data_IF_838548953321
#
_entry.id   IF_838548953321
#
_cell.length_a   1.000
_cell.length_b   1.000
_cell.length_c   1.000
_cell.angle_alpha   90.00
_cell.angle_beta   90.00
_cell.angle_gamma   90.00
#
_symmetry.space_group_name_H-M   'P 1'
#
loop_
_entity.id
_entity.type
_entity.pdbx_description
1 polymer ?
#
# COMPACT_ATOMS: atom_id res chain seq x y z
N UNK A 1 39.12 -9.15 -29.25
CA UNK A 1 38.58 -9.11 -30.51
C UNK A 1 37.66 -7.62 -30.16
N UNK A 2 37.96 -6.28 -30.57
CA UNK A 2 37.09 -5.41 -30.52
C UNK A 2 35.84 -5.34 -31.15
N UNK A 3 34.86 -5.07 -30.64
CA UNK A 3 33.34 -4.93 -31.11
C UNK A 3 33.30 -3.28 -30.92
N UNK A 4 32.98 -2.79 -32.14
CA UNK A 4 32.42 -1.53 -32.67
C UNK A 4 31.11 -1.31 -32.52
N UNK A 5 30.82 -0.70 -31.41
CA UNK A 5 29.28 -0.08 -31.19
C UNK A 5 29.10 1.06 -32.12
N UNK A 6 28.14 1.30 -33.06
CA UNK A 6 27.39 2.35 -33.59
C UNK A 6 26.80 3.08 -32.83
N UNK A 7 27.12 4.34 -33.00
CA UNK A 7 26.55 5.72 -32.30
C UNK A 7 25.36 6.27 -33.28
N UNK A 8 23.92 6.66 -33.08
CA UNK A 8 23.08 7.01 -33.58
C UNK A 8 22.12 8.28 -32.81
N UNK A 9 22.60 9.03 -32.45
CA UNK A 9 21.97 9.94 -32.14
C UNK A 9 20.66 11.13 -33.00
N UNK A 10 19.17 10.69 -33.41
CA UNK A 10 18.33 11.93 -33.91
C UNK A 10 18.69 13.60 -33.36
N UNK A 11 18.37 14.13 -34.38
CA UNK A 11 18.86 15.56 -34.44
C UNK A 11 17.44 16.07 -33.39
N UNK A 12 17.81 17.02 -32.43
CA UNK A 12 17.09 18.13 -31.85
C UNK A 12 16.09 19.05 -32.76
N UNK A 13 14.80 19.02 -33.25
CA UNK A 13 13.79 20.05 -33.19
C UNK A 13 13.47 21.28 -32.26
N UNK A 14 14.10 22.02 -32.65
CA UNK A 14 13.46 23.59 -31.97
C UNK A 14 12.33 23.99 -32.70
N UNK A 15 11.17 24.10 -31.32
CA UNK A 15 9.62 24.75 -31.65
C UNK A 15 9.74 26.15 -31.08
N UNK A 16 9.58 26.85 -32.10
CA UNK A 16 9.10 28.72 -32.76
C UNK A 16 8.50 28.71 -31.21
N UNK A 17 9.14 30.21 -30.76
CA UNK A 17 8.65 30.82 -29.71
C UNK A 17 7.00 31.49 -30.73
N UNK A 18 5.87 31.32 -30.38
CA UNK A 18 4.98 32.16 -30.54
C UNK A 18 4.51 33.38 -29.73
N UNK A 19 4.75 34.92 -29.89
CA UNK A 19 4.33 35.85 -28.96
C UNK A 19 3.22 35.93 -29.04
N UNK A 20 2.51 35.52 -27.92
CA UNK A 20 0.63 36.45 -27.87
C UNK A 20 0.65 37.04 -26.71
N UNK A 21 1.15 38.39 -27.00
CA UNK A 21 0.72 39.44 -25.88
C UNK A 21 -0.79 39.79 -25.67
N UNK A 22 -1.48 39.46 -24.63
CA UNK A 22 -2.73 39.42 -23.91
C UNK A 22 -2.77 40.85 -23.10
N UNK A 23 -3.39 41.64 -23.58
CA UNK A 23 -3.75 43.27 -23.29
C UNK A 23 -5.09 42.79 -21.98
N UNK A 24 -4.89 43.17 -21.12
CA UNK A 24 -5.83 43.44 -20.02
C UNK A 24 -6.48 44.89 -20.00
N UNK A 25 -7.63 44.58 -20.11
CA UNK A 25 -8.27 46.48 -19.96
C UNK A 25 -8.46 46.88 -18.21
N UNK A 26 -7.81 47.98 -18.02
CA UNK A 26 -8.22 48.62 -16.78
C UNK A 26 -9.66 49.26 -16.70
N UNK A 27 -10.26 49.15 -15.53
CA UNK A 27 -11.52 49.56 -15.41
C UNK A 27 -11.81 49.69 -13.90
N UNK A 28 -12.20 50.94 -13.88
CA UNK A 28 -12.18 52.18 -12.22
C UNK A 28 -13.52 52.25 -12.04
N UNK A 29 -14.20 52.48 -10.84
CA UNK A 29 -15.21 53.36 -10.54
C UNK A 29 -16.30 53.10 -9.89
N UNK A 30 -16.67 52.76 -8.97
CA UNK A 30 -17.91 53.35 -8.32
C UNK A 30 -18.49 52.60 -6.99
N UNK A 31 -18.39 53.13 -5.75
CA UNK A 31 -19.25 54.56 -5.20
C UNK A 31 -20.24 54.34 -4.42
N UNK A 32 -19.94 54.07 -3.06
CA UNK A 32 -20.51 54.83 -1.57
C UNK A 32 -21.90 53.80 -1.38
N UNK A 33 -22.19 53.15 -0.32
CA UNK A 33 -23.69 53.68 0.77
C UNK A 33 -23.37 53.12 2.05
N UNK A 34 -23.92 54.18 2.98
CA UNK A 34 -23.43 54.52 3.85
C UNK A 34 -24.04 53.60 5.04
N UNK A 35 -24.35 52.87 5.61
CA UNK A 35 -25.51 52.20 6.64
C UNK A 35 -24.91 52.05 7.99
N UNK A 36 -24.98 52.57 9.00
CA UNK A 36 -24.49 52.39 10.19
C UNK A 36 -25.29 51.39 11.10
N UNK A 37 -24.42 50.26 10.89
CA UNK A 37 -24.78 49.19 12.06
C UNK A 37 -23.87 49.11 13.31
N UNK A 38 -24.88 49.44 14.63
CA UNK A 38 -24.62 48.93 16.00
C UNK A 38 -23.12 47.98 16.25
N UNK A 39 -22.54 48.77 16.76
CA UNK A 39 -21.00 47.83 17.21
C UNK A 39 -21.98 46.98 18.59
N UNK A 40 -21.77 45.60 18.26
CA UNK A 40 -21.85 45.01 20.05
C UNK A 40 -20.24 44.76 20.26
N UNK A 41 -19.96 44.64 21.79
CA UNK A 41 -18.31 44.48 22.30
C UNK A 41 -17.40 44.08 21.45
N UNK A 42 -16.13 44.37 21.02
CA UNK A 42 -15.17 43.84 20.87
C UNK A 42 -14.37 42.86 22.02
N UNK A 43 -14.57 41.37 21.46
CA UNK A 43 -14.07 40.35 21.80
C UNK A 43 -12.81 40.50 21.50
N UNK A 44 -11.97 40.78 21.92
CA UNK A 44 -10.57 40.73 21.10
C UNK A 44 -10.11 39.02 21.56
N UNK A 45 -10.20 38.36 20.37
CA UNK A 45 -9.99 37.16 20.19
C UNK A 45 -9.21 36.72 19.22
N UNK A 46 -7.93 37.36 19.92
CA UNK A 46 -6.41 36.93 19.41
C UNK A 46 -6.85 35.54 18.44
N UNK A 47 -7.00 36.01 17.30
CA UNK A 47 -6.90 34.92 15.93
C UNK A 47 -5.31 33.82 16.05
N UNK A 48 -5.53 32.67 17.15
CA UNK A 48 -4.65 31.89 17.30
C UNK A 48 -4.64 31.27 15.60
N UNK A 49 -2.96 31.83 14.79
CA UNK A 49 -2.79 31.59 13.27
C UNK A 49 -3.20 29.80 13.42
N UNK A 50 -4.51 29.45 12.65
CA UNK A 50 -4.73 28.43 11.75
C UNK A 50 -3.66 27.65 11.58
N UNK A 51 -3.64 26.65 12.21
CA UNK A 51 -2.65 25.23 12.34
C UNK A 51 -2.79 24.85 11.24
N UNK A 52 -1.79 24.33 9.66
CA UNK A 52 -1.87 23.98 8.72
C UNK A 52 -2.77 22.17 8.92
N UNK A 53 -3.85 22.35 7.54
CA UNK A 53 -4.38 21.24 7.66
C UNK A 53 -3.22 20.00 7.50
N UNK A 54 -3.27 18.98 8.89
CA UNK A 54 -2.84 17.62 8.11
C UNK A 54 -3.15 17.05 6.87
N UNK A 55 -1.95 16.42 6.34
CA UNK A 55 -1.76 15.99 5.12
C UNK A 55 -2.72 14.21 4.98
N UNK A 56 -2.25 13.74 6.33
CA UNK A 56 -2.48 12.38 7.04
C UNK A 56 -3.83 12.19 7.23
N UNK A 57 -4.54 11.90 6.09
CA UNK A 57 -6.01 10.97 6.74
C UNK A 57 -6.29 10.33 7.75
N UNK A 58 -6.74 10.22 8.90
CA UNK A 58 -7.37 9.44 9.90
C UNK A 58 -8.67 8.60 9.30
N UNK A 59 -8.63 7.10 9.42
CA UNK A 59 -9.78 6.88 8.96
C UNK A 59 -10.08 5.75 10.32
N UNK A 60 -10.90 5.67 11.06
CA UNK A 60 -11.66 4.88 12.77
C UNK A 60 -12.39 3.96 11.64
N UNK A 61 -12.24 2.76 11.93
CA UNK A 61 -13.04 1.38 11.45
C UNK A 61 -13.75 1.16 12.83
N UNK A 62 -15.03 1.13 12.54
CA UNK A 62 -15.86 0.22 13.44
C UNK A 62 -15.88 -1.55 13.70
N UNK A 63 -14.51 -1.65 13.75
CA UNK A 63 -14.13 -3.38 13.18
C UNK A 63 -13.09 -3.13 14.50
N UNK A 64 -13.10 -4.68 15.67
CA UNK A 64 -12.17 -4.87 16.73
C UNK A 64 -10.79 -5.50 16.28
N UNK A 65 -10.83 -5.61 14.86
CA UNK A 65 -9.55 -6.01 14.70
C UNK A 65 -9.30 -6.20 12.71
N UNK A 66 -8.39 -5.68 12.01
CA UNK A 66 -8.24 -5.81 10.74
C UNK A 66 -7.85 -7.25 10.41
N UNK A 67 -8.77 -7.63 9.68
CA UNK A 67 -7.61 -9.06 8.65
C UNK A 67 -7.41 -8.77 7.77
N UNK A 68 -6.55 -9.95 7.63
CA UNK A 68 -5.92 -9.46 6.37
C UNK A 68 -6.91 -9.35 4.93
N UNK A 69 -7.57 -9.73 4.30
CA UNK A 69 -8.63 -9.76 3.36
C UNK A 69 -9.08 -8.14 3.28
N UNK A 70 -9.30 -7.96 4.70
CA UNK A 70 -9.83 -6.10 4.96
C UNK A 70 -8.88 -5.37 4.59
N UNK A 71 -7.59 -5.29 5.32
CA UNK A 71 -6.26 -4.63 4.75
C UNK A 71 -5.77 -4.85 3.26
N UNK A 72 -6.14 -5.89 2.59
CA UNK A 72 -5.82 -6.29 1.64
C UNK A 72 -6.85 -5.45 0.55
N UNK A 73 -8.26 -5.15 0.92
CA UNK A 73 -8.69 -4.76 -0.06
C UNK A 73 -9.33 -2.96 0.12
N UNK A 74 -8.88 -2.74 1.31
CA UNK A 74 -8.28 -1.20 1.33
C UNK A 74 -7.15 -0.43 0.72
N UNK A 75 -5.73 -1.44 0.70
CA UNK A 75 -4.32 -1.22 -0.04
C UNK A 75 -4.96 -1.28 -1.29
N UNK A 76 -5.56 -2.42 -2.03
CA UNK A 76 -5.94 -2.45 -3.35
C UNK A 76 -6.70 -0.90 -3.58
N UNK A 77 -7.75 -0.86 -2.81
CA UNK A 77 -8.49 0.55 -3.33
C UNK A 77 -8.10 1.59 -3.12
N UNK A 78 -6.92 1.57 -2.60
CA UNK A 78 -6.35 3.54 -2.34
C UNK A 78 -5.29 3.02 -3.55
N UNK A 79 -4.74 2.08 -3.60
CA UNK A 79 -3.59 2.30 -5.15
C UNK A 79 -4.47 3.15 -6.31
N UNK A 80 -5.94 2.31 -6.49
CA UNK A 80 -6.78 2.84 -7.65
C UNK A 80 -7.09 3.78 -7.75
N UNK A 81 -7.66 4.72 -6.44
CA UNK A 81 -7.26 5.99 -5.88
C UNK A 81 -6.19 6.96 -6.55
N UNK A 82 -4.89 6.70 -5.36
CA UNK A 82 -4.03 7.25 -6.14
C UNK A 82 -3.37 7.10 -7.26
N UNK A 83 -3.76 6.48 -7.95
CA UNK A 83 -3.40 6.45 -10.12
C UNK A 83 -4.42 6.98 -10.24
N UNK A 84 -5.84 7.95 -9.85
CA UNK A 84 -6.58 8.38 -10.39
C UNK A 84 -6.52 10.29 -9.72
N UNK A 85 -6.17 9.96 -8.21
CA UNK A 85 -6.19 11.62 -8.31
C UNK A 85 -4.70 11.98 -8.72
N UNK A 86 -3.38 11.23 -8.97
CA UNK A 86 -2.14 11.46 -9.06
C UNK A 86 -2.21 11.58 -10.81
N UNK A 87 -3.24 11.48 -11.48
CA UNK A 87 -3.52 11.59 -13.20
C UNK A 87 -2.50 10.63 -13.70
N UNK A 88 -2.35 9.51 -12.88
CA UNK A 88 -1.68 8.32 -14.02
C UNK A 88 -2.44 7.37 -14.41
N UNK A 89 -3.77 7.62 -14.09
CA UNK A 89 -4.77 6.72 -14.76
C UNK A 89 -5.96 8.05 -15.25
N UNK A 90 -6.83 8.45 -16.12
CA UNK A 90 -7.84 9.01 -17.01
C UNK A 90 -9.28 8.88 -15.76
N UNK A 91 -9.22 7.75 -15.81
CA UNK A 91 -10.53 7.35 -14.82
C UNK A 91 -10.38 6.48 -13.60
N UNK A 92 -11.26 6.58 -12.60
CA UNK A 92 -10.98 5.32 -11.63
C UNK A 92 -11.06 3.85 -11.75
N UNK A 93 -9.86 3.13 -11.78
CA UNK A 93 -9.90 2.04 -12.25
C UNK A 93 -10.81 0.84 -12.37
N UNK A 94 -12.36 1.18 -11.25
CA UNK A 94 -12.85 0.72 -11.31
C UNK A 94 -14.29 0.84 -12.25
N UNK A 95 -14.01 2.37 -13.05
CA UNK A 95 -14.75 2.79 -14.13
C UNK A 95 -13.98 2.32 -15.18
N UNK A 96 -12.47 2.23 -15.17
CA UNK A 96 -12.09 1.39 -16.60
C UNK A 96 -12.47 -0.18 -16.70
N UNK A 97 -12.88 -0.96 -16.07
CA UNK A 97 -13.20 -2.08 -15.85
C UNK A 97 -14.61 -2.47 -17.05
N UNK A 98 -15.49 -1.24 -16.95
CA UNK A 98 -17.28 -1.05 -17.19
C UNK A 98 -17.13 -0.48 -18.97
N UNK A 99 -15.88 0.67 -19.00
CA UNK A 99 -15.84 1.18 -20.44
C UNK A 99 -15.58 0.37 -21.83
N UNK A 100 -16.64 -0.18 -22.53
CA UNK A 100 -16.42 -0.82 -23.83
C UNK A 100 -15.76 -0.37 -24.87
N UNK A 101 -14.61 -0.88 -25.02
CA UNK A 101 -13.46 -0.87 -25.70
C UNK A 101 -14.06 -0.31 -27.38
N UNK A 102 -14.11 0.69 -27.35
CA UNK A 102 -15.67 0.99 -28.85
C UNK A 102 -14.31 1.65 -29.88
N UNK A 103 -14.56 2.85 -29.73
CA UNK A 103 -13.50 3.67 -31.17
C UNK A 103 -12.43 3.90 -30.59
N UNK A 104 -11.78 3.55 -29.83
CA UNK A 104 -10.49 3.25 -28.98
C UNK A 104 -9.22 3.09 -29.83
N UNK A 105 -8.05 3.77 -29.95
CA UNK A 105 -6.88 3.48 -31.04
C UNK A 105 -6.73 2.00 -30.23
N UNK A 106 -6.04 0.87 -30.77
CA UNK A 106 -5.50 -0.20 -30.92
C UNK A 106 -4.19 -0.21 -29.69
N UNK A 107 -3.65 0.55 -29.67
CA UNK A 107 -2.84 1.05 -29.02
C UNK A 107 -3.43 1.45 -27.38
N UNK A 108 -4.26 2.20 -27.33
CA UNK A 108 -5.36 2.75 -26.30
C UNK A 108 -5.48 1.69 -25.25
N UNK A 109 -6.46 0.46 -26.72
CA UNK A 109 -7.09 -0.72 -25.91
C UNK A 109 -5.86 -1.51 -24.89
N UNK A 110 -4.83 -1.39 -25.49
CA UNK A 110 -4.00 -2.37 -25.30
C UNK A 110 -3.39 -1.48 -23.79
N UNK A 111 -2.92 -0.95 -23.92
CA UNK A 111 -2.30 0.21 -22.47
C UNK A 111 -3.20 -0.46 -21.62
N UNK A 112 -4.75 -0.11 -21.61
CA UNK A 112 -6.10 -0.30 -20.97
C UNK A 112 -5.83 -1.73 -20.37
N UNK A 113 -5.73 -2.48 -21.27
CA UNK A 113 -5.50 -4.02 -21.04
C UNK A 113 -4.78 -4.55 -19.56
N UNK A 114 -3.33 -3.72 -20.30
CA UNK A 114 -2.46 -4.73 -19.75
C UNK A 114 -2.51 -3.89 -18.06
N UNK A 115 -3.07 -2.39 -17.85
CA UNK A 115 -3.11 -1.64 -16.82
C UNK A 115 -3.68 -2.56 -15.92
N UNK A 116 -4.85 -2.78 -16.55
CA UNK A 116 -6.26 -3.63 -15.88
C UNK A 116 -5.51 -5.31 -15.21
N UNK A 117 -4.82 -6.05 -16.61
CA UNK A 117 -4.18 -7.32 -15.68
C UNK A 117 -3.03 -7.20 -14.92
N UNK A 118 -2.47 -5.98 -15.13
CA UNK A 118 -1.38 -5.66 -13.96
C UNK A 118 -2.33 -5.04 -12.79
N UNK A 119 -3.26 -4.29 -12.51
CA UNK A 119 -3.83 -4.24 -11.25
C UNK A 119 -4.13 -5.30 -10.76
N UNK A 120 -5.08 -6.07 -11.28
CA UNK A 120 -5.96 -7.76 -11.04
C UNK A 120 -4.69 -8.56 -10.07
N UNK A 121 -3.63 -8.24 -10.83
CA UNK A 121 -2.07 -9.29 -10.31
C UNK A 121 -1.85 -8.67 -9.32
N UNK A 122 -1.51 -7.68 -9.55
CA UNK A 122 -1.22 -7.05 -7.53
C UNK A 122 -2.45 -6.93 -6.96
N UNK A 123 -3.70 -7.04 -7.36
CA UNK A 123 -4.59 -6.91 -6.19
C UNK A 123 -4.99 -8.84 -5.43
N UNK A 124 -4.62 -9.37 -6.38
CA UNK A 124 -4.52 -10.85 -5.85
C UNK A 124 -3.25 -10.91 -5.27
N UNK A 125 -1.95 -10.59 -5.33
CA UNK A 125 -1.10 -10.41 -4.46
C UNK A 125 -1.16 -9.76 -2.92
N UNK A 126 -1.82 -8.63 -3.18
CA UNK A 126 -1.56 -8.19 -1.78
C UNK A 126 -2.57 -8.89 -0.89
N UNK A 127 -3.64 -9.67 -1.85
CA UNK A 127 -4.33 -10.20 -0.10
C UNK A 127 -3.24 -11.61 0.10
N UNK A 128 -2.45 -12.56 -0.63
CA UNK A 128 -1.70 -13.51 0.09
C UNK A 128 -0.58 -12.76 0.80
N UNK A 129 -0.29 -11.51 0.30
CA UNK A 129 0.76 -10.30 0.75
C UNK A 129 0.11 -10.71 2.54
N UNK A 130 -0.97 -9.85 2.80
CA UNK A 130 -1.54 -9.28 4.08
C UNK A 130 -1.39 -10.72 4.76
N UNK A 131 -1.92 -12.06 4.11
CA UNK A 131 -1.78 -13.06 5.04
C UNK A 131 -0.37 -13.69 5.45
N UNK A 132 0.94 -13.77 4.38
CA UNK A 132 2.04 -13.89 4.86
C UNK A 132 2.47 -13.04 5.94
N UNK A 133 1.93 -11.38 5.91
CA UNK A 133 2.35 -10.46 6.43
C UNK A 133 2.05 -10.81 8.11
N UNK A 134 0.69 -11.27 8.23
CA UNK A 134 -0.37 -11.57 9.45
C UNK A 134 0.72 -12.87 10.49
N UNK A 135 1.25 -13.77 9.31
CA UNK A 135 1.86 -14.94 9.90
C UNK A 135 3.43 -14.55 9.93
N UNK A 136 4.09 -13.68 9.52
CA UNK A 136 5.30 -13.42 9.78
C UNK A 136 5.09 -12.03 11.39
N UNK A 137 4.04 -11.94 11.53
CA UNK A 137 4.27 -11.03 12.77
C UNK A 137 3.72 -11.85 14.07
N UNK A 138 2.71 -12.50 13.86
CA UNK A 138 2.53 -14.06 14.49
C UNK A 138 3.61 -14.62 14.92
N UNK A 139 4.70 -14.72 14.05
CA UNK A 139 6.33 -15.34 14.25
C UNK A 139 6.98 -14.60 14.64
N UNK A 140 7.02 -13.37 14.67
CA UNK A 140 7.73 -12.39 15.30
C UNK A 140 7.47 -11.90 16.79
N UNK A 141 6.06 -11.71 17.12
CA UNK A 141 5.69 -11.98 18.49
C UNK A 141 6.27 -13.47 19.32
N UNK A 142 6.72 -12.51 20.22
CA UNK A 142 7.23 -13.47 21.19
C UNK A 142 6.04 -14.06 21.95
N UNK A 143 5.69 -14.38 23.30
CA UNK A 143 4.75 -15.27 23.82
C UNK A 143 3.76 -13.95 24.27
N UNK A 144 4.23 -12.69 24.00
CA UNK A 144 3.28 -11.76 24.00
C UNK A 144 2.26 -11.48 23.56
N UNK A 145 1.01 -11.11 23.81
CA UNK A 145 -0.61 -11.88 23.63
C UNK A 145 -1.05 -10.50 22.96
N UNK A 146 -0.41 -10.18 21.96
CA UNK A 146 -0.68 -8.53 21.12
C UNK A 146 -1.13 -9.13 20.17
N UNK A 147 -2.70 -9.28 19.31
CA UNK A 147 -3.34 -9.91 18.44
C UNK A 147 -2.92 -9.18 17.39
N UNK A 148 -2.74 -7.92 17.56
CA UNK A 148 -2.82 -6.94 16.22
C UNK A 148 -1.09 -6.52 16.11
N UNK A 149 -0.92 -6.08 15.05
CA UNK A 149 0.41 -5.19 14.96
C UNK A 149 -0.10 -4.28 13.88
N UNK A 150 1.05 -3.33 13.45
CA UNK A 150 1.04 -2.53 12.47
C UNK A 150 1.25 -2.64 11.09
N UNK A 151 1.13 -2.59 10.00
CA UNK A 151 1.62 -2.84 8.41
C UNK A 151 1.50 -1.33 7.98
N UNK A 152 2.91 -1.52 6.82
CA UNK A 152 2.67 -0.30 6.39
C UNK A 152 3.04 -0.69 5.11
N UNK A 153 2.39 0.50 4.11
CA UNK A 153 2.95 0.06 2.29
C UNK A 153 2.84 1.69 1.72
N UNK A 154 3.77 1.25 0.90
CA UNK A 154 4.04 3.25 0.24
C UNK A 154 3.81 2.60 -1.10
N UNK A 155 3.22 3.85 -1.74
CA UNK A 155 2.80 4.02 -3.13
C UNK A 155 3.46 5.45 -3.32
N UNK A 156 4.64 5.02 -4.51
CA UNK A 156 5.98 6.07 -4.59
C UNK A 156 5.33 6.05 -6.15
N UNK A 157 4.95 7.14 -6.63
CA UNK A 157 4.96 7.93 -7.93
C UNK A 157 5.41 9.07 -8.45
N UNK A 158 6.71 8.48 -9.38
CA UNK A 158 7.40 9.46 -10.07
C UNK A 158 8.75 8.37 -10.81
N UNK A 159 9.63 8.98 -11.38
CA UNK A 159 11.20 8.33 -12.13
C UNK A 159 11.32 7.41 -12.01
N UNK A 160 11.47 7.31 -10.48
CA UNK A 160 12.28 5.96 -9.49
C UNK A 160 12.06 5.96 -8.35
N UNK A 161 11.90 5.13 -7.59
CA UNK A 161 11.67 5.07 -5.70
C UNK A 161 12.56 6.16 -5.24
N UNK A 162 13.80 6.38 -5.36
CA UNK A 162 14.57 7.73 -4.69
C UNK A 162 14.24 9.05 -5.09
N UNK A 163 13.95 9.19 -6.60
CA UNK A 163 13.34 10.95 -6.89
C UNK A 163 11.73 10.81 -7.27
N UNK A 164 11.11 9.98 -5.62
CA UNK A 164 9.24 9.68 -6.24
C UNK A 164 9.32 11.68 -5.98
N UNK A 165 8.01 11.77 -6.97
CA UNK A 165 7.68 13.17 -7.05
C UNK A 165 6.53 13.42 -5.61
N UNK A 166 6.18 11.85 -5.07
CA UNK A 166 4.77 11.70 -4.70
C UNK A 166 5.18 10.51 -3.94
N UNK A 167 4.55 11.01 -2.73
CA UNK A 167 4.65 9.34 -1.65
C UNK A 167 3.47 9.66 -0.84
N UNK A 168 2.80 8.58 -1.48
CA UNK A 168 1.78 8.00 -0.10
C UNK A 168 1.87 7.11 0.85
N UNK A 169 1.62 7.70 1.99
CA UNK A 169 1.65 6.09 3.11
C UNK A 169 0.75 5.56 3.31
N UNK A 170 0.09 4.29 3.32
CA UNK A 170 -0.93 3.51 3.78
C UNK A 170 -0.69 2.75 5.01
N UNK A 171 -1.27 3.26 6.34
CA UNK A 171 -0.52 2.70 7.47
C UNK A 171 -2.31 2.05 7.99
N UNK A 172 -2.10 0.45 8.20
CA UNK A 172 -3.05 -0.56 9.10
C UNK A 172 -2.43 -0.25 10.38
N UNK A 173 -3.26 0.08 11.46
CA UNK A 173 -3.41 -0.19 12.56
C UNK A 173 -4.31 -1.12 13.07
N UNK A 174 -3.63 -2.37 14.00
CA UNK A 174 -4.83 -3.26 14.50
C UNK A 174 -4.94 -4.50 13.58
N UNK A 175 -3.95 -4.70 12.82
CA UNK A 175 -3.73 -5.84 11.44
C UNK A 175 -3.28 -7.27 12.52
N UNK A 176 -4.61 -8.22 12.46
CA UNK A 176 -4.62 -9.56 13.19
C UNK A 176 -2.92 -10.10 12.90
N UNK A 177 -2.40 -10.63 14.02
CA UNK A 177 -1.24 -11.43 14.00
C UNK A 177 -2.02 -13.17 13.83
N UNK A 178 -1.81 -13.79 13.00
CA UNK A 178 -2.10 -15.17 12.81
C UNK A 178 -1.43 -15.83 11.74
N UNK A 179 -1.39 -16.49 12.68
CA UNK A 179 -0.23 -18.11 11.65
C UNK A 179 -1.42 -18.87 11.08
N UNK A 180 -0.94 -18.41 9.44
CA UNK A 180 -2.19 -19.69 8.54
C UNK A 180 -1.49 -20.95 8.50
N UNK A 181 -2.87 -21.86 8.48
CA UNK A 181 -3.05 -23.04 9.21
C UNK A 181 -3.07 -23.47 10.14
N UNK A 182 -2.72 -22.68 11.34
CA UNK A 182 -3.19 -23.23 12.56
C UNK A 182 -4.50 -22.67 12.81
N UNK A 183 -5.25 -24.13 12.97
CA UNK A 183 -6.27 -24.25 13.47
C UNK A 183 -6.93 -23.06 14.73
N UNK A 184 -7.78 -22.71 14.64
CA UNK A 184 -8.57 -21.62 16.05
C UNK A 184 -9.07 -23.13 17.43
N UNK A 185 -9.13 -24.48 16.69
CA UNK A 185 -10.22 -25.02 17.53
C UNK A 185 -9.29 -25.57 18.26
N UNK A 186 -8.38 -25.03 19.22
CA UNK A 186 -7.69 -25.21 20.62
C UNK A 186 -7.88 -24.15 21.75
N UNK A 187 -8.75 -23.28 21.95
CA UNK A 187 -9.35 -22.56 22.74
C UNK A 187 -9.85 -23.68 23.65
N UNK A 188 -9.06 -23.92 24.90
CA UNK A 188 -9.28 -24.37 25.94
C UNK A 188 -10.45 -24.88 26.50
N UNK A 189 -10.54 -25.98 26.65
CA UNK A 189 -11.49 -26.67 27.34
C UNK A 189 -9.64 -27.28 28.71
N UNK A 190 -9.54 -26.52 29.14
CA UNK A 190 -8.71 -26.49 30.24
C UNK A 190 -9.07 -26.51 31.26
N UNK A 191 -9.87 -27.67 31.77
CA UNK A 191 -10.73 -28.00 33.10
C UNK A 191 -9.09 -27.94 34.06
N UNK A 192 -9.32 -27.16 35.26
CA UNK A 192 -8.18 -27.19 36.53
C UNK A 192 -8.69 -28.32 36.96
N UNK A 193 -7.55 -29.40 36.24
CA UNK A 193 -7.09 -30.38 36.95
C UNK A 193 -5.94 -30.00 37.20
N UNK A 194 -5.37 -29.79 38.64
CA UNK A 194 -4.22 -29.81 39.43
C UNK A 194 -3.72 -31.36 39.26
N UNK A 195 -2.52 -31.04 39.55
CA UNK A 195 -1.57 -32.46 39.98
C UNK A 195 -0.01 -32.06 40.61
N UNK A 196 0.20 -31.47 41.27
CA UNK A 196 1.83 -31.51 42.37
C UNK A 196 2.56 -32.49 41.78
N UNK A 197 3.89 -31.77 40.78
CA UNK A 197 5.06 -32.78 40.93
C UNK A 197 6.03 -32.05 40.92
N UNK A 198 6.89 -31.98 42.05
CA UNK A 198 8.20 -31.77 42.14
C UNK A 198 8.77 -32.65 41.40
N UNK A 199 9.60 -32.56 40.67
CA UNK A 199 10.77 -33.84 40.36
C UNK A 199 11.85 -32.77 39.49
N UNK A 200 13.07 -32.31 41.19
CA UNK A 200 14.16 -31.81 40.67
C UNK A 200 15.37 -33.26 40.01
N UNK A 201 15.55 -33.15 38.71
CA UNK A 201 16.72 -33.79 38.16
C UNK A 201 18.10 -32.64 36.98
N UNK A 202 18.80 -32.21 37.70
CA UNK A 202 20.15 -32.35 37.32
C UNK A 202 20.69 -32.91 36.10
N UNK A 203 21.55 -31.57 35.29
CA UNK A 203 22.39 -31.98 34.97
C UNK A 203 22.80 -32.21 33.92
N UNK A 204 24.22 -31.92 32.72
CA UNK A 204 25.04 -32.01 31.82
C UNK A 204 24.71 -31.70 30.35
N UNK A 205 25.32 -31.08 29.86
CA UNK A 205 26.56 -31.01 29.25
C UNK A 205 27.16 -31.56 27.96
N UNK A 206 27.58 -31.40 27.04
CA UNK A 206 28.37 -31.51 25.79
C UNK A 206 27.22 -31.46 24.62
N UNK A 207 27.98 -30.70 23.28
CA UNK A 207 29.39 -30.57 22.84
C UNK A 207 29.12 -30.06 21.39
N UNK A 208 30.20 -28.80 20.66
CA UNK A 208 30.20 -28.82 19.20
C UNK A 208 30.35 -30.35 18.38
N UNK A 209 29.68 -29.41 17.45
CA UNK A 209 30.06 -30.13 15.73
C UNK A 209 29.62 -29.28 14.78
N UNK A 210 30.59 -28.32 14.20
CA UNK A 210 31.39 -27.68 12.95
C UNK A 210 30.48 -28.77 11.86
N UNK A 211 30.41 -28.46 11.18
CA UNK A 211 30.27 -29.16 9.54
C UNK A 211 30.01 -28.43 8.12
N UNK A 212 30.81 -28.30 7.70
CA UNK A 212 31.51 -27.43 6.51
C UNK A 212 31.31 -28.88 5.60
N UNK A 213 30.32 -28.06 4.11
CA UNK A 213 30.38 -29.08 3.04
C UNK A 213 30.34 -28.53 1.77
N UNK A 214 30.58 -28.83 1.11
CA UNK A 214 31.11 -28.38 -0.33
C UNK A 214 29.90 -28.65 -1.45
N UNK A 215 29.37 -27.87 -2.20
CA UNK A 215 28.79 -28.53 -3.52
C UNK A 215 28.54 -27.58 -4.75
N UNK A 216 29.79 -27.22 -5.31
CA UNK A 216 29.47 -27.06 -6.98
C UNK A 216 28.64 -27.77 -7.40
N UNK A 217 27.62 -27.16 -7.98
CA UNK A 217 26.97 -27.60 -9.24
C UNK A 217 26.58 -26.59 -10.04
N UNK A 218 27.29 -26.88 -11.32
CA UNK A 218 27.21 -26.61 -13.03
C UNK A 218 25.44 -26.89 -13.39
N UNK A 219 24.93 -25.48 -14.38
CA UNK A 219 24.16 -26.14 -14.68
C UNK A 219 24.22 -26.43 -16.64
N UNK A 220 23.74 -27.50 -16.55
CA UNK A 220 23.96 -28.32 -18.19
C UNK A 220 22.72 -28.05 -19.23
N UNK A 221 22.93 -27.22 -20.33
CA UNK A 221 22.01 -26.85 -21.42
C UNK A 221 21.14 -27.68 -22.01
N UNK A 222 20.02 -28.21 -22.02
CA UNK A 222 19.72 -29.40 -22.70
C UNK A 222 18.46 -28.37 -24.23
N UNK A 223 18.84 -27.93 -24.53
CA UNK A 223 17.61 -27.78 -25.70
C UNK A 223 16.91 -29.12 -26.35
N UNK A 224 15.57 -28.73 -26.17
CA UNK A 224 14.88 -29.94 -26.94
C UNK A 224 13.57 -29.37 -27.18
N UNK A 225 13.59 -29.14 -28.52
CA UNK A 225 12.60 -28.40 -29.61
C UNK A 225 11.96 -30.03 -30.13
N UNK A 226 10.69 -29.74 -29.37
CA UNK A 226 9.26 -31.15 -29.93
C UNK A 226 8.32 -30.25 -30.99
N UNK A 227 8.27 -30.34 -31.96
CA UNK A 227 6.99 -29.89 -32.38
C UNK A 227 6.35 -31.64 -32.79
N UNK A 228 4.94 -31.74 -32.45
CA UNK A 228 4.58 -32.65 -32.98
C UNK A 228 2.59 -32.80 -32.89
N UNK A 229 2.37 -32.36 -34.06
CA UNK A 229 1.01 -32.11 -34.66
C UNK A 229 0.20 -33.80 -34.67
N UNK A 230 -0.38 -33.72 -33.63
CA UNK A 230 -1.69 -35.07 -33.78
C UNK A 230 -3.30 -34.29 -34.12
N UNK A 231 -3.29 -34.62 -35.01
CA UNK A 231 -4.60 -34.66 -35.56
C UNK A 231 -5.10 -36.33 -35.31
N UNK A 232 -6.65 -35.64 -34.55
CA UNK A 232 -7.63 -36.77 -33.52
C UNK A 232 -9.04 -36.04 -33.86
N UNK A 233 -9.82 -36.98 -34.54
CA UNK A 233 -10.99 -36.91 -35.10
C UNK A 233 -11.92 -37.07 -33.69
N UNK A 234 -12.94 -36.17 -33.59
CA UNK A 234 -13.43 -35.91 -32.39
C UNK A 234 -14.77 -37.22 -32.63
N UNK A 235 -15.46 -37.83 -31.84
CA UNK A 235 -17.11 -38.48 -31.82
C UNK A 235 -17.78 -37.56 -32.06
N UNK A 236 -19.07 -37.96 -32.14
CA UNK A 236 -20.57 -36.96 -32.70
C UNK A 236 -21.05 -36.37 -31.40
N UNK A 237 -21.93 -35.71 -31.21
CA UNK A 237 -22.07 -35.17 -30.58
C UNK A 237 -23.22 -36.02 -29.82
N UNK A 238 -23.75 -35.92 -27.97
CA UNK A 238 -24.71 -36.29 -27.52
C UNK A 238 -26.15 -35.11 -27.02
N UNK A 239 -27.10 -35.84 -27.14
CA UNK A 239 -28.16 -34.78 -27.40
C UNK A 239 -28.53 -34.20 -25.82
N UNK A 240 -28.40 -32.63 -25.98
CA UNK A 240 -28.68 -32.05 -24.52
C UNK A 240 -29.62 -32.25 -23.73
N UNK A 241 -29.70 -32.38 -22.24
CA UNK A 241 -30.96 -32.45 -21.49
C UNK A 241 -31.63 -30.96 -21.54
N UNK A 242 -32.41 -30.75 -21.38
CA UNK A 242 -33.76 -29.70 -21.62
C UNK A 242 -33.33 -28.70 -20.75
N UNK A 243 -33.21 -27.11 -20.71
CA UNK A 243 -33.05 -26.29 -19.78
C UNK A 243 -34.60 -26.46 -18.37
N UNK A 244 -34.31 -27.14 -17.47
CA UNK A 244 -34.54 -26.83 -16.50
C UNK A 244 -34.54 -25.23 -16.01
N UNK A 245 -35.94 -25.15 -15.60
CA UNK A 245 -36.27 -23.47 -15.16
C UNK A 245 -35.59 -23.10 -14.09
N UNK A 246 -35.09 -21.65 -14.67
CA UNK A 246 -33.77 -20.96 -13.78
C UNK A 246 -34.39 -20.61 -12.96
N UNK A 247 -33.75 -21.03 -11.34
CA UNK A 247 -34.26 -20.81 -10.08
C UNK A 247 -33.66 -19.43 -10.31
N UNK A 248 -34.36 -18.72 -9.46
CA UNK A 248 -33.67 -16.97 -9.55
C UNK A 248 -32.37 -16.75 -8.86
N UNK A 249 -31.36 -16.27 -9.35
CA UNK A 249 -30.35 -16.12 -8.50
C UNK A 249 -30.10 -15.45 -7.27
N UNK A 250 -30.31 -16.42 -6.22
CA UNK A 250 -30.27 -15.30 -4.99
C UNK A 250 -29.44 -14.50 -4.80
N UNK A 251 -29.62 -13.06 -4.16
CA UNK A 251 -28.96 -12.10 -4.02
C UNK A 251 -27.72 -12.61 -2.96
N UNK A 252 -26.70 -12.31 -3.59
CA UNK A 252 -25.14 -12.49 -3.13
C UNK A 252 -25.66 -11.85 -1.70
N UNK A 253 -24.72 -12.48 -0.55
CA UNK A 253 -24.49 -12.36 0.42
C UNK A 253 -24.22 -10.80 0.89
N UNK A 254 -24.76 -10.09 1.41
CA UNK A 254 -23.58 -8.85 1.93
C UNK A 254 -22.47 -8.71 2.00
N UNK A 255 -21.41 -8.37 1.41
CA UNK A 255 -19.91 -8.63 1.68
C UNK A 255 -19.71 -7.70 2.58
N UNK A 256 -19.60 -7.87 3.77
CA UNK A 256 -18.53 -6.60 5.20
C UNK A 256 -17.40 -6.06 4.83
N UNK A 257 -17.12 -6.17 3.75
CA UNK A 257 -16.23 -5.28 3.27
C UNK A 257 -16.56 -3.77 2.49
N UNK A 258 -17.83 -3.51 1.79
CA UNK A 258 -18.81 -2.45 1.01
C UNK A 258 -18.71 -1.42 1.66
N UNK A 259 -19.00 -1.45 3.23
CA UNK A 259 -19.48 -0.04 3.83
C UNK A 259 -17.94 0.41 4.42
N UNK A 260 -17.23 -0.23 4.34
CA UNK A 260 -15.91 0.07 4.71
C UNK A 260 -15.32 0.69 3.29
N UNK A 261 -14.95 -0.15 2.38
CA UNK A 261 -14.44 1.04 0.97
C UNK A 261 -15.22 2.00 0.49
N UNK A 262 -16.66 2.29 0.45
CA UNK A 262 -17.18 3.51 0.82
C UNK A 262 -16.54 4.49 1.96
N UNK A 263 -16.44 4.16 3.33
CA UNK A 263 -16.10 5.20 4.01
C UNK A 263 -14.76 5.06 3.47
N UNK A 264 -13.36 4.80 2.93
CA UNK A 264 -12.68 5.16 2.46
C UNK A 264 -12.86 6.00 1.19
N UNK A 265 -12.99 5.79 0.73
CA UNK A 265 -13.70 6.32 -0.70
C UNK A 265 -13.77 7.85 -0.40
N UNK A 266 -15.02 7.42 0.60
CA UNK A 266 -15.26 9.05 1.26
C UNK A 266 -14.28 9.85 2.21
N UNK A 267 -13.17 9.23 2.84
CA UNK A 267 -12.46 9.77 3.19
C UNK A 267 -11.24 10.55 2.38
N UNK A 268 -11.08 9.54 1.31
CA UNK A 268 -10.33 9.86 -0.29
C UNK A 268 -10.82 10.87 -0.60
N UNK A 269 -11.79 11.37 -1.13
CA UNK A 269 -12.79 12.27 -1.60
C UNK A 269 -12.90 13.71 -0.79
N UNK A 270 -12.70 13.58 0.69
CA UNK A 270 -12.30 15.14 1.51
C UNK A 270 -11.07 15.22 1.54
N UNK A 271 -10.03 14.38 0.93
CA UNK A 271 -8.53 14.60 1.25
C UNK A 271 -8.49 15.02 -0.18
N UNK A 272 -8.80 15.20 -1.46
CA UNK A 272 -8.47 15.13 -2.19
C UNK A 272 -7.82 16.50 -2.54
N UNK A 273 -8.43 17.79 -2.07
CA UNK A 273 -7.74 19.05 -2.19
C UNK A 273 -6.23 18.81 -1.48
N UNK A 274 -5.47 17.71 -1.00
CA UNK A 274 -3.99 17.43 -0.27
C UNK A 274 -3.23 16.35 -1.47
N UNK A 275 -4.59 15.41 -2.26
CA UNK A 275 -4.07 14.77 -2.95
C UNK A 275 -4.04 15.20 -4.63
N UNK A 276 -4.22 15.86 -4.85
CA UNK A 276 -4.71 16.34 -6.72
C UNK A 276 -3.49 17.49 -7.15
N UNK A 277 -2.13 16.80 -6.50
CA UNK A 277 -0.92 17.00 -7.40
C UNK A 277 -1.31 17.01 -9.08
N UNK A 278 -1.03 17.51 -9.69
CA UNK A 278 -1.35 16.95 -11.58
C UNK A 278 0.47 16.72 -11.64
N UNK A 279 0.23 15.40 -12.00
CA UNK A 279 1.78 14.67 -12.56
C UNK A 279 1.42 14.39 -13.61
N UNK A 280 2.41 14.40 -14.80
CA UNK A 280 2.47 13.40 -16.23
C UNK A 280 2.58 12.51 -15.76
N UNK A 281 2.04 11.24 -16.57
CA UNK A 281 2.40 9.77 -16.73
C UNK A 281 3.77 9.50 -15.53
N UNK A 282 3.79 8.56 -15.16
CA UNK A 282 5.31 8.45 -14.67
C UNK A 282 5.17 7.09 -14.13
N UNK A 283 6.13 6.45 -13.66
CA UNK A 283 5.74 4.99 -12.85
C UNK A 283 5.72 5.18 -11.68
N UNK A 284 4.95 4.08 -10.87
CA UNK A 284 4.24 3.78 -9.95
C UNK A 284 5.28 2.84 -9.00
N UNK A 285 5.64 3.05 -8.03
CA UNK A 285 6.43 2.14 -7.25
C UNK A 285 5.53 1.45 -6.15
N UNK A 286 5.13 0.55 -5.90
CA UNK A 286 5.08 0.05 -4.40
C UNK A 286 6.12 -0.73 -3.29
N UNK A 287 6.33 0.07 -2.65
CA UNK A 287 7.16 -0.56 -1.37
C UNK A 287 6.31 -1.31 0.14
N UNK A 288 6.46 -2.31 0.87
CA UNK A 288 5.96 -3.11 1.85
C UNK A 288 6.55 -2.70 2.75
N UNK A 289 7.05 -2.60 4.41
CA UNK A 289 7.52 -2.66 5.52
C UNK A 289 7.14 -3.72 6.13
N UNK A 290 8.03 -4.76 6.03
CA UNK A 290 7.55 -6.38 6.03
C UNK A 290 8.72 -6.75 7.50
N UNK A 291 8.56 -7.63 8.66
CA UNK A 291 9.93 -8.66 9.22
C UNK A 291 10.83 -9.06 8.51
N UNK A 292 11.86 -9.13 8.87
CA UNK A 292 13.55 -9.61 7.99
C UNK A 292 12.96 -11.04 7.09
N UNK A 293 12.05 -12.19 8.23
CA UNK A 293 11.80 -13.45 7.86
C UNK A 293 10.25 -13.43 7.04
N UNK A 294 9.84 -12.09 6.28
CA UNK A 294 8.53 -12.42 5.61
C UNK A 294 9.42 -13.03 4.19
N UNK A 295 9.10 -13.72 3.46
CA UNK A 295 9.27 -13.98 2.28
C UNK A 295 7.75 -14.58 1.62
N UNK A 296 7.88 -13.77 0.14
CA UNK A 296 6.52 -13.69 -0.62
C UNK A 296 7.83 -13.91 -2.06
N UNK A 297 6.57 -14.73 -2.98
CA UNK A 297 7.05 -14.98 -4.41
C UNK A 297 7.11 -13.47 -5.17
N UNK A 298 6.23 -12.60 -5.33
CA UNK A 298 6.14 -11.78 -5.93
C UNK A 298 6.76 -10.29 -5.06
N UNK A 299 7.39 -10.25 -4.15
CA UNK A 299 7.95 -9.22 -3.28
C UNK A 299 9.40 -9.57 -3.16
N UNK A 300 10.30 -8.06 -4.04
CA UNK A 300 11.81 -8.36 -3.72
C UNK A 300 12.38 -7.63 -2.69
N UNK A 301 13.17 -8.03 -2.43
CA UNK A 301 13.91 -7.45 -0.59
C UNK A 301 14.28 -5.79 -1.97
N UNK A 302 14.57 -4.73 -1.34
CA UNK A 302 15.23 -3.98 -1.83
C UNK A 302 16.16 -2.80 -0.61
N UNK A 303 17.12 -3.43 -0.56
CA UNK A 303 18.22 -2.51 0.34
C UNK A 303 18.55 -0.75 0.40
N UNK A 304 18.48 -0.68 -0.89
CA UNK A 304 18.59 0.61 -1.22
C UNK A 304 17.15 1.74 -0.88
N UNK A 305 16.32 0.90 -0.88
CA UNK A 305 15.07 1.98 -0.37
C UNK A 305 14.61 1.97 0.69
N UNK A 306 15.49 1.60 1.45
CA UNK A 306 15.50 1.35 3.55
C UNK A 306 15.22 2.67 3.94
N UNK A 307 16.46 3.84 3.77
CA UNK A 307 16.58 4.78 4.24
C UNK A 307 15.53 6.00 3.61
N UNK A 308 14.92 6.11 2.57
CA UNK A 308 14.21 6.67 1.83
C UNK A 308 13.11 6.61 2.32
N UNK A 309 12.15 5.28 2.18
CA UNK A 309 10.75 4.98 3.60
C UNK A 309 10.71 4.87 4.38
N UNK A 310 11.89 4.71 5.73
CA UNK A 310 12.10 4.78 7.07
C UNK A 310 12.10 6.75 7.38
N UNK A 311 12.26 7.11 6.31
CA UNK A 311 12.71 8.78 6.00
C UNK A 311 11.26 9.39 6.22
N UNK A 312 10.31 8.78 5.32
CA UNK A 312 8.76 9.10 4.84
C UNK A 312 7.82 8.64 5.80
N UNK A 313 8.24 7.15 6.21
CA UNK A 313 7.63 6.71 7.51
C UNK A 313 7.79 7.65 8.88
N UNK A 314 8.90 8.41 8.93
CA UNK A 314 8.68 8.92 9.92
C UNK A 314 7.95 10.30 10.18
N UNK A 315 8.02 10.56 8.86
CA UNK A 315 7.41 12.46 8.79
C UNK A 315 5.76 12.09 8.79
N UNK A 316 5.52 10.71 8.44
CA UNK A 316 4.37 10.54 8.02
C UNK A 316 3.78 10.06 9.78
N UNK A 317 4.52 9.48 10.75
CA UNK A 317 3.87 9.33 11.88
C UNK A 317 3.65 10.37 12.66
N UNK A 318 5.19 11.54 12.63
CA UNK A 318 4.91 12.93 13.24
C UNK A 318 3.61 13.64 13.10
N UNK A 319 3.17 13.13 11.48
CA UNK A 319 1.77 14.30 11.14
C UNK A 319 0.41 13.58 11.61
N UNK A 320 0.98 12.59 11.30
CA UNK A 320 -0.41 11.54 12.26
C UNK A 320 -0.96 12.06 13.74
N UNK A 321 0.38 12.74 14.41
CA UNK A 321 0.38 12.42 15.49
C UNK A 321 0.79 11.16 16.65
N UNK A 322 0.68 10.16 15.63
CA UNK A 322 1.58 9.06 16.00
C UNK A 322 3.05 9.42 16.81
N UNK A 323 3.19 10.21 17.64
CA UNK A 323 4.70 10.49 17.88
C UNK A 323 5.42 9.33 18.62
N UNK A 324 6.40 9.17 18.55
CA UNK A 324 7.88 7.59 19.57
C UNK A 324 7.47 8.59 20.78
N UNK A 325 6.76 8.33 21.57
CA UNK A 325 7.20 8.56 22.88
C UNK A 325 8.71 9.03 23.52
N UNK A 326 9.69 8.15 22.56
CA UNK A 326 11.18 8.05 23.12
C UNK A 326 11.56 9.65 22.63
N UNK A 327 10.68 10.12 21.50
CA UNK A 327 11.53 10.98 20.95
C UNK A 327 11.23 12.74 21.48
N UNK A 328 10.79 12.63 22.54
CA UNK A 328 10.05 13.46 23.02
C UNK A 328 11.66 14.69 23.71
N UNK A 329 12.69 14.02 24.26
CA UNK A 329 13.81 14.80 24.85
C UNK A 329 14.86 14.81 24.20
N UNK A 330 14.64 14.75 23.21
CA UNK A 330 15.62 15.30 22.05
C UNK A 330 14.90 16.50 21.28
N UNK A 331 15.73 18.01 21.65
CA UNK A 331 15.74 19.70 21.45
C UNK A 331 15.32 19.89 20.37
N UNK A 332 14.52 20.77 20.49
CA UNK A 332 13.84 21.73 19.18
C UNK A 332 14.52 21.30 17.92
N UNK A 333 13.73 21.08 16.68
CA UNK A 333 14.30 20.38 15.48
C UNK A 333 14.32 21.84 14.56
N UNK A 334 15.69 21.96 14.19
CA UNK A 334 16.07 23.28 13.04
C UNK A 334 15.41 23.15 11.99
N UNK A 335 14.39 24.24 11.40
CA UNK A 335 13.96 24.57 10.65
C UNK A 335 14.55 23.41 9.24
N UNK A 336 13.58 22.60 9.06
CA UNK A 336 14.20 21.27 8.09
C UNK A 336 13.68 22.26 6.83
N UNK A 337 14.50 22.37 5.80
CA UNK A 337 14.41 23.02 4.21
C UNK A 337 13.72 21.64 3.61
N UNK A 338 12.32 22.48 2.67
CA UNK A 338 11.37 21.74 1.99
C UNK A 338 11.58 20.73 1.74
N UNK A 339 11.08 19.44 2.33
CA UNK A 339 11.00 18.28 2.06
C UNK A 339 9.88 17.86 0.86
N UNK A 340 10.15 17.17 -0.26
CA UNK A 340 8.95 16.38 -0.36
C UNK A 340 7.55 16.11 0.45
N UNK A 341 7.03 16.64 0.12
CA UNK A 341 5.54 16.34 1.42
C UNK A 341 5.25 14.98 1.31
N UNK A 342 5.06 14.07 2.67
CA UNK A 342 4.64 12.67 2.64
C UNK A 342 3.00 13.12 2.81
N UNK A 343 2.11 12.56 2.09
CA UNK A 343 0.86 12.54 2.28
C UNK A 343 0.34 10.58 2.25
N UNK A 344 -0.69 10.21 3.22
CA UNK A 344 -1.55 9.06 3.48
C UNK A 344 -2.42 8.71 3.87
N UNK A 345 -2.38 7.79 4.37
CA UNK A 345 -3.99 7.17 5.25
C UNK A 345 -3.54 6.47 6.10
N UNK A 346 -3.88 6.73 7.18
CA UNK A 346 -3.99 5.98 8.32
C UNK A 346 -5.39 5.39 8.59
N UNK A 347 -5.13 3.91 8.68
CA UNK A 347 -6.56 2.92 9.23
C UNK A 347 -6.44 2.68 10.20
N UNK A 348 -7.12 2.87 11.22
CA UNK A 348 -7.23 2.17 12.89
C UNK A 348 -8.43 1.62 12.86
N UNK A 349 -8.31 0.26 13.85
CA UNK A 349 -9.42 -0.43 14.51
C UNK A 349 -10.41 0.25 15.43
N UNK A 350 -11.28 -0.28 16.14
CA UNK A 350 -11.62 0.19 17.13
C UNK A 350 -10.71 0.07 18.45
N UNK A 351 -9.79 -1.11 18.28
CA UNK A 351 -9.30 -1.29 19.74
C UNK A 351 -7.90 -0.97 19.35
N UNK A 352 -7.48 0.06 18.67
CA UNK A 352 -6.58 0.24 18.11
C UNK A 352 -6.19 1.51 19.21
N UNK A 353 -6.97 2.23 19.88
CA UNK A 353 -6.45 3.83 20.78
C UNK A 353 -5.78 2.96 21.93
N UNK A 354 -5.39 1.35 22.51
CA UNK A 354 -5.37 1.05 23.36
C UNK A 354 -3.56 1.28 23.07
N UNK A 355 -2.81 2.20 23.68
CA UNK A 355 -1.39 2.53 22.92
C UNK A 355 -0.78 1.40 23.29
N UNK A 356 0.02 0.91 21.92
CA UNK A 356 0.88 -0.10 22.34
C UNK A 356 2.15 0.03 22.42
N UNK A 357 2.87 -0.27 23.46
CA UNK A 357 4.18 0.28 24.09
C UNK A 357 4.89 -0.22 22.86
N UNK A 358 5.11 1.12 22.12
CA UNK A 358 6.04 0.82 20.51
C UNK A 358 7.01 0.30 21.07
N UNK A 359 7.23 -1.00 20.84
CA UNK A 359 8.35 -1.79 21.14
C UNK A 359 9.41 -0.97 22.00
N UNK A 360 8.82 -0.67 23.15
CA UNK A 360 9.80 0.11 24.18
C UNK A 360 10.88 -0.64 24.61
N UNK A 361 11.11 -2.21 24.75
CA UNK A 361 11.50 -2.61 25.00
C UNK A 361 12.30 -2.52 23.85
N UNK A 362 13.88 -2.62 23.89
CA UNK A 362 15.05 -2.44 22.92
C UNK A 362 15.81 -3.91 22.11
N UNK A 363 14.68 -4.66 21.90
CA UNK A 363 14.87 -6.05 20.86
C UNK A 363 14.64 -5.36 19.68
N UNK A 364 15.82 -5.30 18.79
CA UNK A 364 16.32 -5.21 17.96
C UNK A 364 15.20 -4.99 16.32
N UNK A 365 14.96 -3.03 16.67
CA UNK A 365 14.41 -2.49 15.84
C UNK A 365 15.27 -2.51 13.86
N UNK A 366 15.81 -3.53 13.86
CA UNK A 366 16.52 -3.64 12.64
C UNK A 366 16.32 -4.96 11.95
N UNK A 367 15.26 -5.46 12.32
CA UNK A 367 14.36 -7.04 11.75
C UNK A 367 13.89 -6.61 10.76
N UNK A 368 13.23 -5.30 10.23
CA UNK A 368 12.70 -5.17 9.19
C UNK A 368 13.06 -5.23 7.96
N UNK A 369 12.55 -5.64 6.80
CA UNK A 369 12.94 -5.34 5.58
C UNK A 369 12.20 -4.52 4.74
N UNK A 370 12.50 -3.67 3.42
CA UNK A 370 11.77 -3.51 2.28
C UNK A 370 11.87 -4.71 1.48
N UNK A 371 10.54 -4.91 0.81
CA UNK A 371 9.96 -5.09 -0.48
C UNK A 371 9.94 -4.46 -1.24
N UNK A 372 10.16 -4.37 -2.84
CA UNK A 372 9.69 -3.54 -3.66
C UNK A 372 8.31 -4.70 -4.73
N UNK A 373 7.32 -4.28 -5.04
CA UNK A 373 6.56 -4.64 -6.10
C UNK A 373 7.38 -4.90 -7.48
N UNK A 374 7.46 -5.69 -8.42
CA UNK A 374 8.71 -5.60 -9.39
C UNK A 374 7.67 -4.92 -11.02
N UNK A 375 6.46 -5.06 -10.74
CA UNK A 375 5.95 -5.03 -12.55
C UNK A 375 5.10 -3.48 -12.24
N UNK A 376 6.12 -2.55 -12.23
CA UNK A 376 6.13 -1.57 -12.68
C UNK A 376 5.27 -0.98 -13.88
N UNK A 377 3.88 0.45 -13.77
CA UNK A 377 3.65 0.82 -15.24
C UNK A 377 4.05 2.23 -15.05
N UNK A 378 3.81 2.35 -16.41
CA UNK A 378 4.32 3.74 -16.59
C UNK A 378 3.14 4.59 -17.55
#
# INVERSE_FOLDING_TARGET
MPVLTPSLSPPISEPSTGDLSNTIPSGSDAKTGVAAVVMPPSQDSEAKPSEPPSTVSRVSLDVEHINAEIASDLASALVGHVLFLKNQVPFPVMQLYRIPGGKSTSKALKLRTDLLASFDTLSCHLISTFRSLSTAFARAAGPSPGPTRRAYLAILVGPSIGSAKTKVIFAVDGLVAKIWGERDDVEEERDDESEESDDESDEEDVSDASTEDDADEQPSDTDSSTESDVDASSPPPSPSPSPSPCTSPLPPPPSHSQPILRLLAHTLATAEHSMSAELAPTQTHILLRAPRRFTHPAWIPRQGASSALESALREFREEAGVADTSALTLGRRKARTKAPKVEGVWVACRSAGVEFPDDAGGGRRDDLVELGWEDCWV
#
